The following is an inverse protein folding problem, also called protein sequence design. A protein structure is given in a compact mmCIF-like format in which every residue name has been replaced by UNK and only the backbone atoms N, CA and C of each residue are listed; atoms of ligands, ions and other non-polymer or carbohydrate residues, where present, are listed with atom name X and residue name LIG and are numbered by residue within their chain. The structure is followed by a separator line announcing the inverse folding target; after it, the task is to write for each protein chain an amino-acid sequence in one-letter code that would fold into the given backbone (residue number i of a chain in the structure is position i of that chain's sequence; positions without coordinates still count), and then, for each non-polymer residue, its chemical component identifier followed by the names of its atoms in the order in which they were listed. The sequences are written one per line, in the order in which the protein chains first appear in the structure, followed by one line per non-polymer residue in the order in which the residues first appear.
data_IF_214179705064
#
_entry.id   IF_214179705064
#
_cell.length_a   1.000
_cell.length_b   1.000
_cell.length_c   1.000
_cell.angle_alpha   90.00
_cell.angle_beta   90.00
_cell.angle_gamma   90.00
#
_symmetry.space_group_name_H-M   'P 1'
#
loop_
_entity.id
_entity.type
_entity.pdbx_description
1 polymer ?
#
# COMPACT_ATOMS: atom_id res chain seq x y z
N UNK A 1 6.84 -17.99 -27.06
CA UNK A 1 6.77 -18.24 -25.95
C UNK A 1 5.74 -17.39 -24.85
N UNK A 2 4.45 -18.04 -25.02
CA UNK A 2 3.53 -17.35 -24.14
C UNK A 2 3.93 -16.78 -23.19
N UNK A 3 3.17 -15.59 -22.45
CA UNK A 3 3.22 -15.54 -20.88
C UNK A 3 2.68 -16.79 -20.12
N UNK A 4 1.63 -17.81 -20.59
CA UNK A 4 1.17 -18.95 -19.98
C UNK A 4 2.30 -19.76 -19.30
N UNK A 5 3.31 -20.21 -20.33
CA UNK A 5 4.32 -20.98 -19.87
C UNK A 5 5.12 -20.66 -18.84
N UNK A 6 5.43 -19.80 -18.53
CA UNK A 6 6.21 -19.03 -17.31
C UNK A 6 5.45 -19.42 -15.92
N UNK A 7 4.27 -19.52 -15.90
CA UNK A 7 3.24 -19.73 -14.27
C UNK A 7 3.31 -20.88 -13.54
N UNK A 8 3.87 -22.36 -15.08
CA UNK A 8 4.06 -23.31 -14.57
C UNK A 8 5.28 -24.05 -13.87
N UNK A 9 5.35 -23.60 -12.35
CA UNK A 9 5.83 -24.49 -11.89
C UNK A 9 5.21 -23.82 -9.95
N UNK A 10 4.95 -24.59 -9.39
CA UNK A 10 4.76 -24.13 -8.04
C UNK A 10 6.43 -24.29 -6.97
N UNK A 11 7.15 -24.01 -7.37
CA UNK A 11 8.01 -23.87 -5.90
C UNK A 11 8.20 -23.50 -4.79
N UNK A 12 7.06 -24.14 -4.62
CA UNK A 12 7.07 -24.25 -2.86
C UNK A 12 7.97 -25.83 -2.42
N UNK A 13 9.22 -25.69 -2.75
CA UNK A 13 10.23 -26.16 -1.79
C UNK A 13 10.50 -25.23 -0.50
N UNK A 14 9.93 -26.02 0.06
CA UNK A 14 10.53 -26.02 1.82
C UNK A 14 11.58 -24.98 1.99
N UNK A 15 11.93 -23.85 1.36
CA UNK A 15 12.44 -23.30 2.00
C UNK A 15 12.13 -22.31 3.74
N UNK A 16 12.23 -23.05 4.46
CA UNK A 16 12.69 -22.49 5.99
C UNK A 16 13.42 -21.41 6.04
N UNK A 17 13.59 -19.91 4.98
CA UNK A 17 14.51 -19.01 5.51
C UNK A 17 14.35 -18.80 6.81
N UNK A 18 15.20 -19.44 7.39
CA UNK A 18 15.69 -19.21 8.85
C UNK A 18 16.44 -17.74 8.72
N UNK A 19 15.52 -16.92 8.44
CA UNK A 19 15.91 -15.32 8.28
C UNK A 19 16.30 -15.13 10.02
N UNK A 20 17.09 -15.49 10.39
CA UNK A 20 17.52 -14.24 11.72
C UNK A 20 17.78 -13.42 11.72
N UNK A 21 16.74 -13.02 12.05
CA UNK A 21 16.48 -11.20 11.68
C UNK A 21 17.08 -11.10 12.98
N UNK A 22 18.41 -9.77 13.09
CA UNK A 22 19.25 -9.43 14.18
C UNK A 22 18.29 -8.97 15.26
N UNK A 23 17.18 -9.34 15.27
CA UNK A 23 16.31 -8.09 16.01
C UNK A 23 16.46 -8.88 17.61
N UNK A 24 17.00 -10.47 17.84
CA UNK A 24 17.06 -11.02 18.55
C UNK A 24 18.20 -10.62 19.86
N UNK A 25 19.04 -9.66 19.31
CA UNK A 25 20.23 -9.56 19.77
C UNK A 25 20.79 -8.05 20.08
N UNK A 26 20.14 -7.18 19.80
CA UNK A 26 20.40 -5.82 19.50
C UNK A 26 18.42 -5.16 20.52
N UNK A 27 18.83 -4.73 21.42
CA UNK A 27 17.20 -3.61 22.00
C UNK A 27 17.20 -2.72 20.99
N UNK A 28 15.24 -2.76 21.51
CA UNK A 28 14.90 -2.28 21.07
C UNK A 28 14.98 -1.02 20.53
N UNK A 29 15.00 -0.31 19.13
CA UNK A 29 15.56 1.17 19.20
C UNK A 29 14.54 2.06 19.95
N UNK A 30 15.21 2.85 20.86
CA UNK A 30 14.56 3.76 21.92
C UNK A 30 13.85 4.61 20.88
N UNK A 31 14.21 5.03 19.64
CA UNK A 31 13.36 5.77 19.18
C UNK A 31 12.99 5.10 17.75
N UNK A 32 11.33 5.06 17.62
CA UNK A 32 11.14 4.57 16.18
C UNK A 32 11.36 5.72 15.13
N UNK A 33 11.78 5.66 13.73
CA UNK A 33 11.84 6.76 13.05
C UNK A 33 10.41 7.10 12.86
N UNK A 34 10.68 8.43 12.58
CA UNK A 34 8.95 9.19 12.16
C UNK A 34 8.91 9.48 10.77
N UNK A 35 8.14 8.85 10.02
CA UNK A 35 7.74 8.62 8.42
C UNK A 35 6.89 9.38 8.09
N UNK A 36 6.85 10.31 7.82
CA UNK A 36 5.93 11.38 6.72
C UNK A 36 5.04 10.45 5.77
N UNK A 37 4.00 10.19 6.24
CA UNK A 37 2.87 9.04 4.99
C UNK A 37 2.48 10.00 4.33
N UNK A 38 2.18 11.48 4.21
CA UNK A 38 2.07 12.29 3.61
C UNK A 38 2.29 12.64 2.03
N UNK A 39 3.67 12.27 2.27
CA UNK A 39 4.69 12.51 0.77
C UNK A 39 4.59 11.14 0.28
N UNK A 40 4.25 11.29 -0.73
CA UNK A 40 4.85 9.66 -1.73
C UNK A 40 6.11 9.36 -1.44
N UNK A 41 6.63 7.77 -1.17
CA UNK A 41 7.68 7.13 -0.79
C UNK A 41 9.02 7.58 -1.97
N UNK A 42 9.82 8.14 -1.34
CA UNK A 42 11.57 8.29 -2.14
C UNK A 42 12.43 7.83 -1.29
N UNK A 43 12.36 6.68 -1.88
CA UNK A 43 13.56 5.79 -1.54
C UNK A 43 14.28 4.67 -3.23
N UNK A 44 15.77 4.42 -2.78
CA UNK A 44 15.90 3.55 -3.68
C UNK A 44 15.03 2.37 -4.27
N UNK A 45 14.80 2.05 -5.29
CA UNK A 45 14.32 0.57 -5.79
C UNK A 45 15.05 0.09 -5.13
N UNK A 46 14.14 -1.37 -4.21
CA UNK A 46 14.25 -2.48 -3.14
C UNK A 46 15.10 -3.50 -3.93
N UNK A 47 14.91 -3.75 -5.08
CA UNK A 47 15.89 -4.30 -6.40
C UNK A 47 17.48 -3.46 -6.47
N UNK A 48 17.79 -2.34 -6.27
CA UNK A 48 19.18 -2.02 -6.54
C UNK A 48 20.28 -2.04 -5.22
N UNK A 49 19.41 -2.74 -4.30
CA UNK A 49 20.86 -3.32 -3.33
C UNK A 49 19.83 -3.05 -2.13
N UNK A 50 20.68 -2.95 -1.04
CA UNK A 50 20.08 -3.17 0.99
C UNK A 50 19.26 -2.08 1.02
N UNK A 51 18.21 -1.89 1.45
CA UNK A 51 17.54 -0.40 2.05
C UNK A 51 17.91 -0.82 3.62
N UNK A 52 17.97 0.71 3.61
CA UNK A 52 18.00 1.01 5.25
C UNK A 52 16.58 1.14 5.88
N UNK A 53 17.26 1.13 7.69
CA UNK A 53 15.63 0.68 8.31
C UNK A 53 14.69 1.74 7.66
N UNK A 54 14.62 2.74 7.83
CA UNK A 54 13.67 3.78 7.53
C UNK A 54 12.63 3.71 6.46
N UNK A 55 13.74 3.48 5.22
CA UNK A 55 13.00 2.94 3.68
C UNK A 55 12.26 1.44 3.95
N UNK A 56 13.18 0.47 4.45
CA UNK A 56 12.28 -0.51 4.89
C UNK A 56 10.88 -0.23 5.61
N UNK A 57 11.20 0.27 6.54
CA UNK A 57 9.99 1.01 7.47
C UNK A 57 9.24 1.47 6.49
N UNK A 58 9.21 2.55 5.86
CA UNK A 58 8.19 3.41 5.01
C UNK A 58 7.06 2.35 4.15
N UNK A 59 8.14 1.41 3.33
CA UNK A 59 7.67 0.76 2.23
C UNK A 59 6.64 0.43 2.83
N UNK A 60 6.88 -1.31 3.67
CA UNK A 60 6.44 -1.70 4.34
C UNK A 60 4.99 -1.25 5.25
N UNK A 61 5.14 -0.01 5.91
CA UNK A 61 3.76 0.66 6.39
C UNK A 61 3.42 0.70 5.13
N UNK A 62 3.33 1.25 4.01
CA UNK A 62 2.93 0.63 2.57
C UNK A 62 1.79 -0.22 2.11
N UNK A 63 2.72 -1.03 2.28
CA UNK A 63 2.45 -2.50 1.94
C UNK A 63 1.01 -3.17 3.02
N UNK A 64 1.26 -2.86 3.80
CA UNK A 64 0.31 -3.49 5.22
C UNK A 64 -0.46 -2.14 4.76
N UNK A 65 -0.69 -1.25 4.35
CA UNK A 65 -1.98 -0.70 4.45
C UNK A 65 -2.59 -1.40 3.14
N UNK A 66 -2.21 -2.39 2.41
CA UNK A 66 -2.72 -2.30 1.10
C UNK A 66 -3.13 -3.43 1.08
N UNK A 67 -2.34 -4.56 2.08
CA UNK A 67 -2.21 -5.87 2.29
C UNK A 67 -4.13 -6.41 3.10
N UNK A 68 -4.93 -5.97 2.25
CA UNK A 68 -6.50 -6.32 2.46
C UNK A 68 -7.24 -6.02 1.35
N UNK A 69 -7.84 -7.52 1.22
CA UNK A 69 -8.76 -6.93 -0.45
C UNK A 69 -9.65 -6.49 -0.58
N UNK A 70 -10.07 -5.90 0.36
CA UNK A 70 -11.56 -4.86 0.44
C UNK A 70 -10.49 -3.19 0.06
N UNK A 71 -9.57 -3.00 0.71
CA UNK A 71 -8.82 -2.01 0.34
C UNK A 71 -8.19 -1.68 -0.92
N UNK A 72 -7.57 -2.57 -1.44
CA UNK A 72 -7.33 -2.88 -2.99
C UNK A 72 -8.46 -2.59 -3.62
N UNK A 73 -9.65 -3.31 -3.94
CA UNK A 73 -11.16 -2.93 -4.27
C UNK A 73 -11.12 -1.42 -4.14
N UNK A 74 -11.38 -0.68 -2.78
CA UNK A 74 -11.52 0.52 -2.84
C UNK A 74 -11.00 1.34 -3.59
N UNK A 75 -9.20 1.00 -3.65
CA UNK A 75 -8.08 1.64 -4.49
C UNK A 75 -8.85 1.57 -5.96
N UNK A 76 -9.22 0.69 -6.28
CA UNK A 76 -9.34 -0.05 -7.66
C UNK A 76 -10.82 0.89 -8.63
N UNK A 77 -11.43 1.26 -7.35
CA UNK A 77 -13.23 1.78 -7.22
C UNK A 77 -12.64 3.37 -8.02
N UNK A 78 -11.84 3.62 -6.51
CA UNK A 78 -10.98 5.37 -6.81
C UNK A 78 -10.33 5.71 -8.01
N UNK A 79 -9.73 4.82 -8.80
CA UNK A 79 -8.41 4.79 -9.95
C UNK A 79 -9.57 5.03 -11.25
N UNK A 80 -10.96 4.31 -11.25
CA UNK A 80 -11.42 3.97 -12.14
C UNK A 80 -12.69 5.29 -12.00
N UNK A 81 -12.93 6.06 -10.88
CA UNK A 81 -13.92 7.11 -10.96
C UNK A 81 -13.29 8.08 -11.72
N UNK A 82 -14.02 9.07 -12.06
CA UNK A 82 -13.49 9.94 -12.52
C UNK A 82 -13.79 11.12 -11.86
N UNK A 83 -15.07 11.10 -10.87
CA UNK A 83 -15.46 12.05 -9.76
C UNK A 83 -14.93 11.38 -8.33
N UNK A 84 -14.77 12.34 -7.29
CA UNK A 84 -14.62 12.02 -6.56
C UNK A 84 -15.98 11.03 -5.94
N UNK A 85 -15.66 9.84 -5.18
CA UNK A 85 -16.54 9.31 -4.53
C UNK A 85 -16.96 9.38 -3.10
N UNK A 86 -17.85 9.36 -2.80
CA UNK A 86 -18.70 9.01 -1.13
C UNK A 86 -18.71 7.94 -0.50
N UNK A 87 -18.66 7.88 0.97
CA UNK A 87 -18.43 6.87 1.18
C UNK A 87 -19.42 5.99 1.01
N UNK A 88 -20.26 6.02 1.17
CA UNK A 88 -22.14 5.58 0.83
C UNK A 88 -21.38 4.97 -0.51
N UNK A 89 -21.03 5.38 -1.61
CA UNK A 89 -21.73 4.77 -2.76
C UNK A 89 -20.34 3.91 -2.84
N UNK A 90 -19.16 4.26 -2.25
CA UNK A 90 -18.24 3.04 -2.08
C UNK A 90 -18.72 1.75 -1.37
N UNK A 91 -19.43 1.90 -0.56
CA UNK A 91 -20.23 0.86 0.54
C UNK A 91 -20.99 0.22 -0.04
N UNK A 92 -21.59 0.88 -1.44
CA UNK A 92 -22.88 -0.04 -2.02
C UNK A 92 -22.21 -0.94 -3.11
N UNK A 93 -20.64 -0.33 -3.54
CA UNK A 93 -19.90 -0.48 -4.79
C UNK A 93 -19.13 -1.99 -3.83
N UNK A 94 -18.94 -2.13 -3.03
CA UNK A 94 -18.11 -3.49 -2.45
C UNK A 94 -18.53 -4.51 -1.46
N UNK A 95 -20.37 -4.14 -1.63
CA UNK A 95 -21.35 -5.09 -0.65
C UNK A 95 -20.62 -4.81 1.16
N UNK A 96 -19.89 -3.61 1.43
CA UNK A 96 -19.94 -3.74 2.73
C UNK A 96 -20.44 -2.31 3.55
N UNK A 97 -20.49 -2.25 5.08
CA UNK A 97 -21.39 -0.96 5.58
C UNK A 97 -20.60 0.15 5.88
N UNK A 98 -20.80 1.22 5.43
CA UNK A 98 -20.44 2.46 5.51
C UNK A 98 -18.92 2.54 6.79
N UNK A 99 -19.71 2.09 7.70
CA UNK A 99 -18.71 2.12 8.88
C UNK A 99 -17.16 1.31 8.74
N UNK A 100 -17.34 -0.13 8.15
CA UNK A 100 -16.91 -0.54 7.77
C UNK A 100 -15.73 0.02 6.52
N UNK A 101 -16.54 0.43 5.91
CA UNK A 101 -15.62 1.62 4.38
C UNK A 101 -14.75 2.57 4.95
N UNK A 102 -15.44 3.57 6.20
CA UNK A 102 -15.40 4.71 6.43
C UNK A 102 -13.52 4.10 7.17
N UNK A 103 -13.53 2.62 8.00
CA UNK A 103 -12.14 2.85 8.51
C UNK A 103 -11.28 1.99 7.54
N UNK A 104 -11.95 1.77 6.61
CA UNK A 104 -10.22 1.34 5.40
C UNK A 104 -10.28 2.36 4.48
N UNK A 105 -10.85 3.82 4.27
CA UNK A 105 -10.60 4.57 3.90
C UNK A 105 -9.91 5.26 4.71
N UNK A 106 -9.87 5.36 6.28
CA UNK A 106 -9.02 6.21 7.57
C UNK A 106 -7.48 5.43 7.16
N UNK A 107 -7.10 3.97 6.62
CA UNK A 107 -6.15 3.38 6.75
C UNK A 107 -5.70 4.17 5.49
N UNK A 108 -6.06 3.70 4.48
CA UNK A 108 -5.52 4.33 3.10
C UNK A 108 -5.14 5.49 3.08
N UNK A 109 -5.92 6.56 3.93
CA UNK A 109 -5.83 7.93 3.65
C UNK A 109 -4.41 8.05 4.70
N UNK A 110 -4.31 7.14 5.57
CA UNK A 110 -2.51 7.47 6.97
C UNK A 110 -1.67 6.93 6.16
N UNK A 111 -1.91 6.04 5.09
CA UNK A 111 -1.12 5.65 4.45
C UNK A 111 -0.62 6.91 2.94
N UNK A 112 -1.20 7.98 2.68
CA UNK A 112 -0.90 8.50 2.09
C UNK A 112 -1.65 8.10 0.85
N UNK A 113 -2.67 7.37 0.75
CA UNK A 113 -2.79 6.59 -0.84
C UNK A 113 -4.32 7.41 -1.35
N UNK A 114 -5.07 7.80 -0.18
CA UNK A 114 -6.48 8.51 -0.20
C UNK A 114 -6.71 9.55 -0.04
N UNK A 115 -6.87 10.77 -0.26
CA UNK A 115 -7.42 12.19 0.09
C UNK A 115 -8.88 12.04 -0.06
N UNK A 116 -8.97 12.86 0.95
CA UNK A 116 -10.36 13.22 1.78
C UNK A 116 -10.57 14.43 2.10
N UNK A 117 -11.81 14.87 1.45
CA UNK A 117 -12.11 16.18 1.49
C UNK A 117 -14.25 16.21 2.17
N UNK A 118 -14.18 16.70 3.04
CA UNK A 118 -15.44 17.14 3.16
C UNK A 118 -16.53 18.16 2.93
N UNK A 119 -17.77 17.89 2.07
CA UNK A 119 -18.12 19.28 1.30
C UNK A 119 -19.88 18.30 1.38
N UNK A 120 -19.54 19.99 3.06
CA UNK A 120 -21.07 20.13 3.91
C UNK A 120 -21.32 18.67 4.86
N UNK A 121 -22.16 17.93 4.83
CA UNK A 121 -22.27 16.72 5.34
C UNK A 121 -21.79 15.26 5.02
N UNK A 122 -21.42 15.63 3.96
CA UNK A 122 -20.62 14.22 3.07
C UNK A 122 -19.12 14.16 2.48
N UNK A 123 -18.31 13.05 2.68
CA UNK A 123 -16.87 12.91 3.04
C UNK A 123 -16.75 12.39 1.20
N UNK A 124 -15.70 13.23 0.47
CA UNK A 124 -15.71 12.89 -0.76
C UNK A 124 -14.01 11.86 -0.60
N UNK A 125 -13.62 11.57 -1.55
CA UNK A 125 -12.09 10.76 -1.39
C UNK A 125 -12.22 10.29 -2.80
N UNK A 126 -10.59 10.36 -2.97
CA UNK A 126 -9.74 10.35 -4.26
C UNK A 126 -8.71 9.93 -3.94
N UNK A 127 -8.32 8.69 -4.93
CA UNK A 127 -6.85 8.32 -5.02
C UNK A 127 -5.78 9.00 -5.42
N UNK A 128 -5.28 9.05 -5.01
CA UNK A 128 -3.60 9.27 -5.14
C UNK A 128 -2.51 8.62 -5.92
N UNK A 129 -2.56 9.03 -7.47
CA UNK A 129 -1.94 8.04 -8.44
C UNK A 129 -0.58 8.26 -8.06
N UNK A 130 0.25 9.42 -7.75
CA UNK A 130 1.32 9.73 -7.21
C UNK A 130 2.02 8.71 -6.52
N UNK A 131 0.82 8.50 -5.15
CA UNK A 131 2.05 7.64 -4.03
C UNK A 131 1.71 6.39 -4.39
N UNK A 132 1.06 5.78 -5.28
CA UNK A 132 0.85 4.23 -6.15
C UNK A 132 2.12 4.33 -6.93
N UNK A 133 2.22 4.89 -7.63
CA UNK A 133 3.42 5.34 -8.91
C UNK A 133 4.69 5.01 -7.98
N UNK A 134 4.70 5.94 -7.23
CA UNK A 134 6.07 6.21 -6.17
C UNK A 134 6.36 4.97 -5.46
N UNK A 135 5.69 3.80 -4.89
CA UNK A 135 5.21 2.77 -4.49
C UNK A 135 6.10 1.51 -5.05
N UNK A 136 5.50 1.64 -6.63
CA UNK A 136 5.71 0.66 -7.67
C UNK A 136 6.86 1.06 -7.93
N UNK A 137 7.50 1.93 -7.68
CA UNK A 137 9.14 2.33 -8.54
C UNK A 137 9.75 2.08 -7.66
N UNK A 138 9.48 2.46 -6.12
CA UNK A 138 10.40 1.70 -4.94
C UNK A 138 10.46 0.09 -5.18
N UNK A 139 9.16 -0.52 -5.24
CA UNK A 139 9.53 -2.24 -5.56
C UNK A 139 10.46 -2.42 -6.87
N UNK A 140 9.95 -2.13 -8.29
CA UNK A 140 10.62 -2.73 -9.08
C UNK A 140 10.07 -1.05 -10.33
N UNK A 141 11.89 -0.45 -10.52
CA UNK A 141 11.80 0.67 -12.02
C UNK A 141 11.29 0.31 -13.08
N UNK A 142 11.19 -1.16 -13.41
CA UNK A 142 10.75 -1.61 -14.66
C UNK A 142 9.14 -1.61 -14.71
N UNK A 143 8.55 -1.69 -13.59
CA UNK A 143 7.33 -2.14 -13.27
C UNK A 143 6.29 -1.31 -14.07
N UNK A 144 6.83 0.42 -14.36
CA UNK A 144 5.65 0.98 -15.30
C UNK A 144 6.47 0.93 -16.02
N UNK A 145 7.00 1.13 -16.93
CA UNK A 145 7.49 1.70 -17.98
C UNK A 145 7.22 0.81 -19.60
#
# INVERSE_FOLDING_TARGET
VTYAERVARPVYSTFLINVKYPWHHGGVPKTLPTIDMTQPVCCAPVAAGPADDASALDVAMRLKALADPARVKLISLLFAAEEPSTTGSLAAAVGLSESTVSHHLGQLRTAGFVASERQGIRVHHTARRDALTALCRVLDPGCCA
#
